data_IF_489783509462
#
_entry.id   IF_489783509462
#
_cell.length_a   1.000
_cell.length_b   1.000
_cell.length_c   1.000
_cell.angle_alpha   90.00
_cell.angle_beta   90.00
_cell.angle_gamma   90.00
#
_symmetry.space_group_name_H-M   'P 1'
#
loop_
_entity.id
_entity.type
_entity.pdbx_description
1 polymer ?
#
# COMPACT_ATOMS: atom_id res chain seq x y z
N UNK A 1 -34.40 -69.80 44.69
CA UNK A 1 -33.03 -70.68 44.44
C UNK A 1 -32.93 -70.37 43.17
N UNK A 2 -31.94 -69.51 42.97
CA UNK A 2 -31.68 -68.95 41.32
C UNK A 2 -31.70 -68.02 40.95
N UNK A 3 -30.76 -66.81 40.84
CA UNK A 3 -29.70 -66.41 39.98
C UNK A 3 -29.89 -66.22 38.99
N UNK A 4 -29.46 -64.55 38.85
CA UNK A 4 -28.62 -63.72 38.02
C UNK A 4 -28.23 -63.62 36.55
N UNK A 5 -28.06 -63.15 36.09
CA UNK A 5 -27.82 -62.47 34.66
C UNK A 5 -27.26 -60.83 34.48
N UNK A 6 -25.95 -61.09 34.55
CA UNK A 6 -25.45 -59.80 34.10
C UNK A 6 -25.21 -59.55 32.94
N UNK A 7 -25.72 -58.15 32.84
CA UNK A 7 -26.00 -57.84 31.45
C UNK A 7 -24.87 -56.29 31.65
N UNK A 8 -23.67 -56.77 30.86
CA UNK A 8 -22.92 -55.29 30.93
C UNK A 8 -23.30 -54.29 29.78
N UNK A 9 -23.40 -53.26 30.35
CA UNK A 9 -23.49 -52.51 29.97
C UNK A 9 -22.02 -51.72 28.93
N UNK A 10 -21.78 -52.05 28.13
CA UNK A 10 -20.71 -51.25 26.97
C UNK A 10 -21.50 -49.61 26.84
N UNK A 11 -20.14 -48.83 27.21
CA UNK A 11 -20.48 -47.40 27.48
C UNK A 11 -20.02 -47.05 25.88
N UNK A 12 -20.64 -46.61 24.94
CA UNK A 12 -20.15 -45.60 23.87
C UNK A 12 -19.79 -44.05 23.92
N UNK A 13 -19.06 -43.95 24.08
CA UNK A 13 -18.34 -42.13 24.34
C UNK A 13 -17.73 -42.33 23.15
N UNK A 14 -17.09 -41.84 22.69
CA UNK A 14 -15.78 -41.22 21.54
C UNK A 14 -16.59 -40.55 20.37
N UNK A 15 -15.51 -39.73 20.35
CA UNK A 15 -15.80 -38.79 19.06
C UNK A 15 -16.50 -37.43 18.26
N UNK A 16 -16.73 -36.52 19.23
CA UNK A 16 -16.76 -34.88 18.21
C UNK A 16 -15.94 -33.82 19.28
N UNK A 17 -15.06 -34.28 18.66
CA UNK A 17 -13.73 -32.83 18.53
C UNK A 17 -12.77 -32.69 17.92
N UNK A 18 -12.87 -32.58 16.57
CA UNK A 18 -12.14 -32.39 15.60
C UNK A 18 -12.13 -31.84 14.59
N UNK A 19 -12.76 -30.74 14.67
CA UNK A 19 -13.38 -29.99 13.54
C UNK A 19 -13.09 -28.19 13.72
N UNK A 20 -12.64 -27.72 14.34
CA UNK A 20 -12.74 -26.03 14.33
C UNK A 20 -10.98 -25.87 13.91
N UNK A 21 -10.13 -26.94 14.14
CA UNK A 21 -8.55 -26.58 13.75
C UNK A 21 -8.20 -26.50 12.18
N UNK A 22 -9.11 -27.28 11.42
CA UNK A 22 -8.76 -27.19 9.81
C UNK A 22 -9.12 -26.23 9.02
N UNK A 23 -10.41 -25.31 9.42
CA UNK A 23 -10.65 -24.10 9.05
C UNK A 23 -10.01 -23.11 9.07
N UNK A 24 -9.08 -22.66 10.54
CA UNK A 24 -8.06 -21.86 10.63
C UNK A 24 -6.81 -21.91 9.90
N UNK A 25 -6.67 -22.96 9.74
CA UNK A 25 -4.89 -23.27 8.61
C UNK A 25 -5.43 -22.73 7.38
N UNK A 26 -6.76 -22.90 6.70
CA UNK A 26 -7.27 -22.94 5.62
C UNK A 26 -7.54 -21.26 5.13
N UNK A 27 -7.74 -20.33 6.51
CA UNK A 27 -8.07 -19.10 5.97
C UNK A 27 -6.96 -18.79 5.79
N UNK A 28 -5.49 -18.78 6.86
CA UNK A 28 -4.26 -17.84 7.09
C UNK A 28 -3.62 -18.58 5.88
N UNK A 29 -3.51 -19.74 5.17
CA UNK A 29 -2.80 -20.07 3.85
C UNK A 29 -3.29 -19.55 2.49
N UNK A 30 -4.87 -18.80 2.34
CA UNK A 30 -4.87 -18.15 1.55
C UNK A 30 -4.95 -16.58 1.98
N UNK A 31 -4.78 -16.23 3.12
CA UNK A 31 -4.31 -14.67 2.94
C UNK A 31 -2.31 -14.66 2.83
N UNK A 32 -1.84 -15.68 3.22
CA UNK A 32 -0.87 -15.54 2.63
C UNK A 32 -0.38 -15.60 1.20
N UNK A 33 -1.03 -16.11 0.61
CA UNK A 33 -1.21 -16.70 -0.79
C UNK A 33 -1.63 -15.21 -1.93
N UNK A 34 -2.25 -14.64 -1.11
CA UNK A 34 -3.01 -12.98 -1.77
C UNK A 34 -2.04 -12.15 -1.20
N UNK A 35 -1.46 -12.40 -0.51
CA UNK A 35 -0.41 -11.24 0.34
C UNK A 35 0.67 -11.61 -1.03
N UNK A 36 0.96 -12.39 -0.84
CA UNK A 36 2.30 -12.70 -1.90
C UNK A 36 2.19 -12.86 -3.47
N UNK A 37 0.84 -12.69 -4.10
CA UNK A 37 0.18 -12.34 -5.19
C UNK A 37 0.13 -10.84 -5.56
N UNK A 38 0.13 -10.16 -4.35
CA UNK A 38 -0.21 -8.84 -4.77
C UNK A 38 1.62 -8.02 -4.53
N UNK A 39 2.16 -8.65 -3.83
CA UNK A 39 3.71 -8.60 -3.18
C UNK A 39 4.17 -8.38 -5.06
N UNK A 40 4.19 -9.62 -5.54
CA UNK A 40 4.99 -9.89 -6.88
C UNK A 40 4.36 -8.96 -7.74
N UNK A 41 2.99 -8.85 -8.17
CA UNK A 41 2.07 -7.82 -8.91
C UNK A 41 2.91 -6.45 -8.85
N UNK A 42 3.27 -6.14 -7.36
CA UNK A 42 3.78 -4.89 -7.39
C UNK A 42 5.42 -4.45 -8.03
N UNK A 43 6.30 -5.39 -7.90
CA UNK A 43 7.24 -5.46 -8.64
C UNK A 43 6.54 -5.27 -10.30
N UNK A 44 6.11 -6.42 -10.64
CA UNK A 44 5.77 -6.13 -12.42
C UNK A 44 5.31 -4.88 -12.54
N UNK A 45 4.78 -4.22 -11.91
CA UNK A 45 4.10 -3.06 -12.17
C UNK A 45 4.99 -1.43 -11.71
N UNK A 46 5.75 -1.70 -11.13
CA UNK A 46 6.75 -0.85 -10.82
C UNK A 46 7.29 -0.06 -12.16
N UNK A 47 7.34 1.50 -12.60
CA UNK A 47 7.51 1.87 -14.00
C UNK A 47 8.83 1.40 -14.33
N UNK A 48 8.39 1.24 -15.60
CA UNK A 48 9.71 0.48 -16.44
C UNK A 48 10.91 1.97 -16.51
N UNK A 49 12.38 1.25 -16.14
CA UNK A 49 12.98 2.52 -15.95
C UNK A 49 13.57 2.91 -14.24
N UNK A 50 12.56 3.15 -13.34
CA UNK A 50 12.52 3.25 -12.28
C UNK A 50 13.44 2.36 -11.24
N UNK A 51 14.43 2.60 -10.80
CA UNK A 51 15.20 1.76 -9.69
C UNK A 51 14.86 1.95 -8.63
N UNK A 52 14.38 0.86 -7.62
CA UNK A 52 14.18 0.57 -5.88
C UNK A 52 15.83 0.09 -5.68
N UNK A 53 15.60 1.22 -4.64
CA UNK A 53 16.98 1.19 -3.44
C UNK A 53 16.35 -0.27 -2.55
N UNK A 54 16.70 -1.00 -2.36
CA UNK A 54 15.99 -2.30 -1.82
C UNK A 54 16.97 -2.60 -0.50
N UNK A 55 18.19 -1.64 -0.39
CA UNK A 55 19.31 -2.02 0.94
C UNK A 55 18.30 -1.99 2.15
N UNK A 56 18.10 -2.79 3.26
CA UNK A 56 18.10 -2.78 4.75
C UNK A 56 16.29 -2.55 4.45
N UNK A 57 15.66 -2.62 3.05
CA UNK A 57 14.04 -2.82 3.27
C UNK A 57 13.31 -3.80 3.08
N UNK A 58 12.56 -4.23 3.98
CA UNK A 58 11.46 -5.36 3.82
C UNK A 58 11.06 -5.11 2.66
N UNK A 59 11.81 -6.02 1.54
CA UNK A 59 10.75 -6.42 0.52
C UNK A 59 9.75 -6.85 0.42
N UNK A 60 8.89 -7.48 0.77
CA UNK A 60 7.70 -7.27 0.85
C UNK A 60 6.51 -6.27 0.81
N UNK A 61 6.89 -5.31 1.84
CA UNK A 61 6.73 -4.34 2.45
C UNK A 61 6.87 -3.41 1.00
N UNK A 62 8.03 -3.72 0.36
CA UNK A 62 8.20 -2.36 -1.03
C UNK A 62 7.26 -2.95 -2.19
N UNK A 63 6.94 -4.33 -1.90
CA UNK A 63 6.23 -5.15 -3.31
C UNK A 63 4.67 -4.34 -3.11
N UNK A 64 4.63 -4.76 -1.74
CA UNK A 64 3.26 -4.77 -1.58
C UNK A 64 2.75 -2.95 -1.46
N UNK A 65 3.59 -2.02 -1.01
CA UNK A 65 3.38 -0.37 -1.65
C UNK A 65 3.85 -0.03 -2.70
N UNK A 66 4.40 -1.19 -3.72
CA UNK A 66 4.31 -0.59 -4.95
C UNK A 66 2.73 -1.06 -5.65
N UNK A 67 2.58 -2.05 -5.31
CA UNK A 67 1.32 -2.71 -5.76
C UNK A 67 0.21 -1.52 -5.44
N UNK A 68 -0.11 -0.95 -4.11
CA UNK A 68 -1.09 -0.11 -3.81
C UNK A 68 -1.00 1.02 -4.30
N UNK A 69 0.38 1.76 -4.41
CA UNK A 69 1.10 3.14 -4.81
C UNK A 69 0.21 3.03 -6.37
N UNK A 70 0.92 1.58 -7.26
CA UNK A 70 0.37 2.07 -8.98
C UNK A 70 -0.53 1.54 -9.35
N UNK A 71 -1.35 1.18 -8.80
CA UNK A 71 -3.02 0.53 -8.79
C UNK A 71 -3.64 1.78 -8.70
N UNK A 72 -3.43 2.63 -7.14
CA UNK A 72 -4.50 3.80 -6.24
C UNK A 72 -4.64 4.86 -7.37
N UNK A 73 -3.78 5.30 -8.35
CA UNK A 73 -3.87 6.58 -9.14
C UNK A 73 -2.80 7.52 -8.37
N UNK A 74 -1.66 6.99 -7.30
CA UNK A 74 -1.00 7.91 -6.77
C UNK A 74 -0.20 8.73 -7.73
N UNK A 75 -0.06 8.25 -9.13
CA UNK A 75 1.07 9.18 -9.94
C UNK A 75 0.06 10.14 -10.51
N UNK A 76 -1.48 9.99 -10.71
CA UNK A 76 -2.10 11.09 -11.74
C UNK A 76 -2.62 12.62 -10.57
N UNK A 77 -1.94 12.54 -9.17
CA UNK A 77 -2.21 13.62 -8.67
C UNK A 77 -0.69 13.89 -8.07
N UNK A 78 0.33 13.22 -8.29
CA UNK A 78 1.08 13.27 -7.68
C UNK A 78 2.82 13.22 -8.53
N UNK A 79 2.59 13.31 -9.85
CA UNK A 79 3.15 13.07 -11.04
C UNK A 79 3.01 14.18 -11.81
N UNK A 80 3.39 14.95 -12.52
CA UNK A 80 3.12 15.97 -13.78
C UNK A 80 4.23 16.58 -14.31
N UNK A 81 3.94 16.23 -16.10
CA UNK A 81 2.82 14.71 -16.26
C UNK A 81 3.43 13.75 -16.34
N UNK A 82 2.17 12.91 -16.13
CA UNK A 82 1.96 11.64 -14.83
C UNK A 82 3.03 10.56 -16.58
N UNK A 83 2.43 10.89 -17.40
CA UNK A 83 3.24 9.97 -18.71
C UNK A 83 4.43 10.74 -19.47
N UNK A 84 5.33 9.72 -20.09
CA UNK A 84 6.21 10.63 -20.60
C UNK A 84 5.70 10.92 -21.95
N UNK A 85 6.51 11.49 -23.15
CA UNK A 85 6.12 11.98 -24.54
C UNK A 85 5.77 10.68 -25.29
N UNK A 86 4.56 10.55 -25.96
CA UNK A 86 3.84 9.03 -26.13
C UNK A 86 3.70 8.34 -25.56
N UNK A 87 3.62 8.32 -24.19
CA UNK A 87 2.89 7.40 -23.35
C UNK A 87 1.63 7.73 -22.60
N UNK A 88 0.86 8.69 -22.99
CA UNK A 88 -0.27 8.32 -22.34
C UNK A 88 -1.12 7.86 -23.06
N UNK A 89 -1.78 6.86 -22.07
CA UNK A 89 -3.29 6.06 -22.41
C UNK A 89 -4.39 6.32 -22.42
N UNK A 90 -4.93 7.48 -21.74
CA UNK A 90 -5.90 8.40 -22.04
C UNK A 90 -5.70 9.11 -23.43
N UNK A 91 -4.52 9.24 -24.44
CA UNK A 91 -4.80 9.27 -25.79
C UNK A 91 -4.45 8.34 -26.60
N UNK A 92 -5.25 6.80 -26.28
CA UNK A 92 -4.72 5.52 -26.83
C UNK A 92 -3.01 5.32 -26.95
N UNK A 93 -2.05 5.89 -26.43
CA UNK A 93 -0.56 5.55 -26.14
C UNK A 93 -0.44 4.41 -25.53
N UNK A 94 0.80 3.39 -25.55
CA UNK A 94 1.19 2.42 -24.75
C UNK A 94 1.37 2.92 -23.46
N UNK A 95 1.13 3.03 -22.43
CA UNK A 95 2.04 3.36 -21.50
C UNK A 95 3.06 3.41 -20.77
N UNK A 96 3.95 4.76 -20.40
CA UNK A 96 4.86 5.20 -20.06
C UNK A 96 4.69 6.17 -19.40
N UNK A 97 4.84 5.82 -18.00
CA UNK A 97 4.78 6.58 -16.92
C UNK A 97 5.84 7.64 -16.66
N UNK A 98 6.16 9.06 -16.65
CA UNK A 98 7.06 9.49 -16.65
C UNK A 98 8.24 9.66 -15.14
N UNK A 99 9.15 9.42 -15.40
CA UNK A 99 9.76 8.62 -14.17
C UNK A 99 10.43 9.53 -13.76
N UNK A 100 11.01 10.34 -14.38
CA UNK A 100 11.71 12.04 -14.63
C UNK A 100 10.68 13.10 -13.32
N UNK A 101 9.18 12.90 -13.11
CA UNK A 101 8.21 13.49 -12.39
C UNK A 101 7.73 12.36 -11.58
N UNK A 102 8.02 10.82 -11.40
CA UNK A 102 7.31 9.92 -10.42
C UNK A 102 7.48 10.46 -9.00
N UNK A 103 5.91 10.88 -8.99
CA UNK A 103 6.08 11.06 -7.56
C UNK A 103 5.92 12.50 -6.70
N UNK A 104 7.31 13.51 -7.83
CA UNK A 104 7.86 14.31 -7.25
C UNK A 104 6.42 15.93 -7.22
N UNK A 105 5.21 15.68 -6.91
CA UNK A 105 3.71 16.51 -7.35
C UNK A 105 3.80 17.19 -8.55
N UNK A 106 3.39 18.55 -8.02
CA UNK A 106 3.49 19.49 -8.88
C UNK A 106 2.01 19.89 -9.90
N UNK A 107 0.85 18.78 -9.62
CA UNK A 107 -0.17 19.38 -10.42
C UNK A 107 -1.22 19.98 -9.30
N UNK A 108 -1.85 20.61 -9.99
CA UNK A 108 -2.53 21.84 -9.66
C UNK A 108 -4.17 21.54 -9.38
N UNK A 109 -4.61 21.46 -8.77
CA UNK A 109 -6.04 21.96 -8.33
C UNK A 109 -6.78 23.00 -7.74
N UNK A 110 -7.00 24.15 -8.78
CA UNK A 110 -7.50 25.59 -8.18
C UNK A 110 -6.75 26.07 -7.23
N UNK A 111 -6.38 26.06 -6.19
CA UNK A 111 -5.75 26.87 -5.15
C UNK A 111 -4.51 25.72 -5.05
N UNK A 112 -4.80 24.59 -4.77
CA UNK A 112 -3.71 23.25 -4.32
C UNK A 112 -3.37 22.40 -5.41
N UNK A 113 -1.87 22.49 -4.63
CA UNK A 113 -0.60 21.91 -5.39
C UNK A 113 -0.72 20.62 -5.10
N UNK A 114 -0.39 19.72 -5.64
CA UNK A 114 0.23 18.08 -4.78
C UNK A 114 1.33 18.14 -4.11
N UNK A 115 1.41 17.79 -3.30
CA UNK A 115 2.69 17.15 -2.76
C UNK A 115 3.87 16.95 -3.56
N UNK A 116 5.26 16.73 -3.89
CA UNK A 116 6.43 15.91 -3.70
C UNK A 116 6.13 14.68 -2.81
N UNK A 117 5.75 13.49 -2.59
CA UNK A 117 5.90 12.66 -1.94
C UNK A 117 6.89 11.50 -2.09
N UNK A 118 7.99 11.45 -3.00
CA UNK A 118 9.59 11.06 -2.82
C UNK A 118 10.10 11.36 -1.58
N UNK A 119 11.22 10.50 -1.35
CA UNK A 119 11.96 10.91 -0.25
C UNK A 119 12.94 11.93 -0.13
N UNK A 120 12.85 12.52 0.76
CA UNK A 120 14.08 13.67 1.23
C UNK A 120 15.31 13.13 1.34
N UNK A 121 16.47 14.12 2.03
CA UNK A 121 17.94 13.93 1.97
C UNK A 121 18.14 12.92 3.02
N UNK A 122 17.00 12.77 3.90
CA UNK A 122 16.81 11.75 5.61
C UNK A 122 16.45 10.82 5.24
N UNK A 123 15.89 9.78 3.31
CA UNK A 123 15.01 8.92 3.27
C UNK A 123 13.61 8.77 3.48
N UNK A 124 12.61 10.32 4.03
CA UNK A 124 11.83 10.59 4.60
C UNK A 124 10.49 10.86 3.33
N UNK A 125 9.73 9.77 2.82
CA UNK A 125 8.52 9.87 2.11
C UNK A 125 7.80 11.82 2.43
N UNK A 126 7.77 12.56 1.36
CA UNK A 126 7.31 14.23 1.70
C UNK A 126 7.54 14.76 2.81
N UNK A 127 9.06 14.13 3.29
CA UNK A 127 9.72 14.69 4.23
C UNK A 127 9.19 14.44 5.71
N UNK A 128 8.26 13.44 5.85
CA UNK A 128 7.31 12.91 7.35
C UNK A 128 8.22 11.31 7.62
N UNK A 129 7.81 11.19 8.49
CA UNK A 129 8.24 10.06 9.27
C UNK A 129 7.10 8.67 9.21
N UNK A 130 7.56 7.89 9.89
CA UNK A 130 6.45 6.83 9.58
C UNK A 130 5.28 7.12 10.28
N UNK A 131 5.63 7.73 11.55
CA UNK A 131 4.31 8.24 12.20
C UNK A 131 3.63 9.15 12.16
N UNK A 132 4.49 10.26 11.27
CA UNK A 132 3.78 11.20 11.45
C UNK A 132 2.80 11.22 9.25
N UNK A 133 3.41 10.45 8.49
CA UNK A 133 2.84 10.00 7.43
C UNK A 133 1.33 8.76 7.51
N UNK A 134 1.61 7.96 8.50
CA UNK A 134 0.30 7.39 9.18
C UNK A 134 -0.65 8.00 9.73
N UNK A 135 -0.72 9.06 10.93
CA UNK A 135 -1.53 10.04 10.89
C UNK A 135 -2.27 11.28 9.57
N UNK A 136 -0.76 11.15 9.25
CA UNK A 136 -1.92 11.90 8.09
C UNK A 136 -2.82 11.66 6.97
N UNK A 137 -2.56 10.59 6.66
CA UNK A 137 -3.36 9.73 5.77
C UNK A 137 -4.45 9.02 6.97
N UNK A 138 -4.67 8.97 7.98
CA UNK A 138 -5.79 8.42 9.06
C UNK A 138 -7.09 9.92 8.85
N UNK A 139 -5.96 11.48 9.55
CA UNK A 139 -6.61 12.58 9.76
C UNK A 139 -6.94 13.49 8.57
N UNK A 140 -5.95 13.43 7.60
CA UNK A 140 -6.21 14.57 6.83
C UNK A 140 -4.97 15.74 7.01
N UNK A 141 -4.73 15.56 8.26
CA UNK A 141 -4.01 16.88 8.90
C UNK A 141 -2.42 16.62 8.24
N UNK A 142 -1.96 17.99 7.78
CA UNK A 142 -0.08 17.79 7.31
C UNK A 142 0.55 18.32 8.44
N UNK A 143 1.47 17.74 9.57
CA UNK A 143 2.08 17.65 10.12
C UNK A 143 3.22 18.93 10.23
N UNK A 144 3.49 19.35 8.91
CA UNK A 144 3.91 20.65 8.59
C UNK A 144 3.55 21.43 8.24
N UNK A 145 1.87 21.55 8.49
CA UNK A 145 1.42 22.69 8.74
C UNK A 145 0.21 22.24 9.75
N UNK A 146 0.71 22.42 10.92
CA UNK A 146 -0.22 22.30 12.20
C UNK A 146 -1.44 23.15 12.04
N UNK A 147 -1.54 24.53 11.73
CA UNK A 147 -2.68 25.39 11.71
C UNK A 147 -3.66 25.56 10.35
N UNK A 148 -3.33 24.56 9.52
CA UNK A 148 -3.75 24.76 8.41
C UNK A 148 -5.25 23.47 8.57
N UNK A 149 -5.49 23.74 7.15
CA UNK A 149 -6.89 23.09 7.47
C UNK A 149 -6.47 21.12 6.68
N UNK A 150 -7.39 20.88 7.08
CA UNK A 150 -7.55 18.91 6.04
C UNK A 150 -7.25 19.18 4.32
N UNK A 151 -6.35 17.85 4.12
CA UNK A 151 -5.96 18.02 2.83
C UNK A 151 -7.49 18.06 1.71
N UNK A 152 -7.39 18.72 1.31
CA UNK A 152 -8.63 19.38 0.74
C UNK A 152 -9.23 18.32 -0.86
N UNK A 153 -8.10 18.18 -1.34
CA UNK A 153 -8.19 17.35 -2.87
C UNK A 153 -7.74 15.86 -2.57
N UNK A 154 -6.46 15.63 -1.70
CA UNK A 154 -6.59 14.06 -1.69
C UNK A 154 -7.30 13.47 -0.98
N UNK A 155 -7.93 12.24 -1.22
CA UNK A 155 -8.76 11.63 -1.17
C UNK A 155 -8.39 10.87 0.23
N UNK A 156 -8.19 11.40 1.25
CA UNK A 156 -7.56 11.03 2.45
C UNK A 156 -8.77 9.95 3.60
N UNK A 157 -9.54 10.63 3.81
CA UNK A 157 -10.94 9.74 3.82
C UNK A 157 -10.97 7.91 3.44
N UNK A 158 -10.73 8.08 2.13
CA UNK A 158 -10.23 6.73 1.09
C UNK A 158 -9.24 5.92 1.86
N UNK A 159 -7.88 6.43 1.24
CA UNK A 159 -6.74 6.27 2.00
C UNK A 159 -6.67 5.30 3.55
N UNK A 160 -6.80 6.40 4.16
CA UNK A 160 -7.05 6.75 5.91
C UNK A 160 -7.76 4.76 6.42
N UNK A 161 -8.52 4.27 5.22
CA UNK A 161 -9.22 3.09 5.83
C UNK A 161 -8.52 1.82 5.61
N UNK A 162 -7.24 1.90 4.70
CA UNK A 162 -6.47 0.66 4.71
C UNK A 162 -5.96 0.34 6.07
N UNK A 163 -5.30 -0.52 5.87
CA UNK A 163 -4.48 -1.45 7.31
C UNK A 163 -3.49 -0.83 7.30
N UNK A 164 -3.12 -0.70 8.03
CA UNK A 164 -1.88 -0.09 8.89
C UNK A 164 -0.26 -1.00 8.36
N UNK A 165 -0.96 -2.10 8.05
CA UNK A 165 0.27 -2.62 7.28
C UNK A 165 0.40 -2.19 6.04
N UNK A 166 -0.94 -1.69 5.40
CA UNK A 166 -1.13 -1.16 3.64
C UNK A 166 -0.13 0.50 3.98
N UNK A 167 -0.62 1.27 4.75
CA UNK A 167 -0.05 2.11 5.13
C UNK A 167 1.38 2.33 4.90
N UNK A 168 1.97 1.01 5.57
CA UNK A 168 3.70 1.28 6.02
C UNK A 168 3.80 0.57 4.81
N UNK A 169 3.43 0.18 4.01
CA UNK A 169 4.16 -0.90 2.45
C UNK A 169 4.05 0.37 1.71
N UNK A 170 2.89 1.01 1.73
CA UNK A 170 3.36 2.49 0.85
C UNK A 170 4.50 3.19 1.46
N UNK A 171 4.31 3.65 2.88
CA UNK A 171 5.74 4.02 2.92
C UNK A 171 7.10 3.45 2.81
N UNK A 172 7.02 2.67 2.89
CA UNK A 172 8.19 1.36 2.42
C UNK A 172 8.92 1.62 1.16
N UNK A 173 7.41 1.62 0.21
CA UNK A 173 7.85 1.90 -1.32
C UNK A 173 8.15 3.08 -2.09
N UNK A 174 7.60 3.98 -1.25
CA UNK A 174 7.81 5.72 -1.23
C UNK A 174 9.39 5.96 -0.57
N UNK A 175 9.77 5.40 0.52
CA UNK A 175 11.22 5.06 1.30
C UNK A 175 12.50 4.45 -0.20
N UNK A 176 11.53 3.35 -1.34
CA UNK A 176 12.27 2.72 -1.80
C UNK A 176 12.99 3.48 -3.27
N UNK A 177 11.68 4.43 -3.49
CA UNK A 177 12.09 5.27 -5.03
C UNK A 177 13.22 5.79 -5.17
N UNK A 178 13.53 7.11 -6.18
CA UNK A 178 14.47 8.18 -6.56
C UNK A 178 13.80 9.07 -5.25
N UNK A 179 14.88 9.46 -4.51
CA UNK A 179 14.66 11.26 -4.27
C UNK A 179 14.35 11.69 -5.59
N UNK A 180 13.27 12.95 -5.85
CA UNK A 180 13.37 13.80 -6.90
C UNK A 180 13.12 14.87 -6.29
N UNK A 181 13.89 15.97 -7.04
CA UNK A 181 13.25 17.32 -6.24
C UNK A 181 11.72 17.75 -6.60
N UNK A 182 11.56 18.83 -5.98
CA UNK A 182 10.12 19.10 -6.61
C UNK A 182 9.89 19.80 -8.03
N UNK A 183 8.77 19.03 -8.74
CA UNK A 183 8.44 19.47 -9.99
C UNK A 183 8.61 20.48 -10.14
N UNK A 184 9.38 21.38 -11.60
CA UNK A 184 9.74 22.43 -11.32
C UNK A 184 8.93 23.38 -12.12
N UNK A 185 7.95 22.49 -12.66
CA UNK A 185 6.78 22.65 -13.76
C UNK A 185 5.48 22.59 -13.40
N UNK A 186 4.83 23.75 -11.94
CA UNK A 186 3.24 23.02 -11.76
C UNK A 186 2.31 23.32 -12.27
N UNK A 187 1.39 22.71 -13.01
CA UNK A 187 -0.07 23.01 -13.22
C UNK A 187 -0.76 22.19 -13.71
N UNK A 188 -1.94 22.55 -14.22
CA UNK A 188 -3.05 21.39 -14.04
C UNK A 188 -2.88 20.01 -14.88
#
# INVERSE_FOLDING_TARGET
MKRLGSGARVALAVAVLAAPALSAWAHDGRRDRHDESQVRRGYEIVPKGLKLNLSEKNRALVGLGSYIVNSSGCIDCHSRPSYALGGDPFQRQPEMVNIDQYLSGGRVFGPFKSANITPDHAGKPAGLTRAEFLALMRTGHDPKDPQGDVLQVMPWPTFGKKTDRDLVAIYEYLRAIPALPDNPKPGP
#
